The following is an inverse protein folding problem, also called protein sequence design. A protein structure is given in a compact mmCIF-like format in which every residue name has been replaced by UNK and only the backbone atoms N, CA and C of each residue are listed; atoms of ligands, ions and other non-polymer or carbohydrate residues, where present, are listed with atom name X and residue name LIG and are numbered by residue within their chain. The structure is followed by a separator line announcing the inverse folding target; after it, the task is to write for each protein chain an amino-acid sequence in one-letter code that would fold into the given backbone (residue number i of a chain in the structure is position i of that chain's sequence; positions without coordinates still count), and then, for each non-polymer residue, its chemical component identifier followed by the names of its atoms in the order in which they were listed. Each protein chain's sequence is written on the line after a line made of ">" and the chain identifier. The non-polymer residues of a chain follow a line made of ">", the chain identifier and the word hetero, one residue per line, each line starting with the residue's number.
data_IF_890419888782
#
_entry.id   IF_890419888782
#
_cell.length_a   1.000
_cell.length_b   1.000
_cell.length_c   1.000
_cell.angle_alpha   90.00
_cell.angle_beta   90.00
_cell.angle_gamma   90.00
#
_symmetry.space_group_name_H-M   'P 1'
#
loop_
_entity.id
_entity.type
_entity.pdbx_description
1 polymer ?
#
# COMPACT_ATOMS: atom_id res chain seq x y z
N UNK A 1 -12.23 -3.12 -6.97
CA UNK A 1 -10.58 -2.63 -7.16
C UNK A 1 -10.98 -0.88 -7.16
N UNK A 2 -9.97 -0.71 -6.47
CA UNK A 2 -9.27 0.80 -6.42
C UNK A 2 -9.28 1.42 -8.10
N UNK A 3 -8.98 2.97 -8.12
CA UNK A 3 -8.36 2.98 -9.88
C UNK A 3 -7.23 2.61 -9.95
N UNK A 4 -5.63 2.64 -9.15
CA UNK A 4 -4.76 1.85 -9.18
C UNK A 4 -4.58 0.29 -9.27
N UNK A 5 -5.42 -0.25 -8.64
CA UNK A 5 -5.79 -1.77 -8.95
C UNK A 5 -6.31 -1.97 -10.47
N UNK A 6 -7.33 -0.83 -10.85
CA UNK A 6 -7.59 -1.30 -12.43
C UNK A 6 -6.46 -0.96 -13.22
N UNK A 7 -6.01 0.02 -13.11
CA UNK A 7 -4.26 0.22 -13.88
C UNK A 7 -3.59 -0.23 -13.78
N UNK A 8 -3.05 -1.39 -12.20
CA UNK A 8 -2.60 -2.42 -12.52
C UNK A 8 -2.95 -3.42 -13.75
N UNK A 9 -4.27 -4.29 -13.44
CA UNK A 9 -4.56 -5.15 -13.72
C UNK A 9 -4.34 -4.71 -15.80
N UNK A 10 -4.53 -3.72 -16.22
CA UNK A 10 -4.52 -3.28 -17.46
C UNK A 10 -3.18 -3.18 -17.92
N UNK A 11 -1.63 -3.69 -17.41
CA UNK A 11 -0.70 -3.25 -17.61
C UNK A 11 0.11 -2.26 -17.31
N UNK A 12 -0.55 -1.25 -16.54
CA UNK A 12 0.10 -0.23 -16.04
C UNK A 12 1.30 0.03 -15.63
N UNK A 13 1.80 1.61 -15.82
CA UNK A 13 3.07 1.55 -15.45
C UNK A 13 2.88 3.44 -14.68
N UNK A 14 4.10 3.60 -13.47
CA UNK A 14 3.72 4.56 -12.68
C UNK A 14 5.20 5.58 -13.43
N UNK A 15 4.82 6.68 -13.58
CA UNK A 15 5.99 7.85 -13.98
C UNK A 15 5.69 9.06 -12.48
N UNK A 16 7.13 8.99 -12.45
CA UNK A 16 7.33 9.88 -10.52
C UNK A 16 8.15 10.88 -11.94
N UNK A 17 7.54 11.92 -11.46
CA UNK A 17 8.03 13.69 -11.97
C UNK A 17 8.75 14.61 -11.30
N UNK A 18 10.04 14.91 -11.25
CA UNK A 18 10.37 15.66 -9.97
C UNK A 18 10.09 14.96 -8.76
N UNK A 19 9.80 13.88 -8.23
CA UNK A 19 9.51 13.01 -7.18
C UNK A 19 9.94 12.23 -7.25
N UNK A 20 10.24 11.44 -6.14
CA UNK A 20 10.93 9.75 -6.11
C UNK A 20 10.12 9.11 -5.48
N UNK A 21 10.30 8.03 -4.88
CA UNK A 21 9.36 6.34 -4.75
C UNK A 21 8.43 6.99 -3.56
N UNK A 22 9.19 8.06 -2.54
CA UNK A 22 7.96 8.17 -1.50
C UNK A 22 6.78 8.45 -1.61
N UNK A 23 6.24 9.17 -3.44
CA UNK A 23 5.47 9.76 -3.36
C UNK A 23 4.51 8.58 -4.02
N UNK A 24 4.87 7.23 -4.30
CA UNK A 24 4.56 6.28 -5.46
C UNK A 24 3.35 5.48 -4.33
N UNK A 25 2.13 6.21 -4.68
CA UNK A 25 0.70 5.52 -3.80
C UNK A 25 0.19 4.57 -3.85
N UNK A 26 0.92 3.46 -5.27
CA UNK A 26 0.60 2.19 -5.91
C UNK A 26 1.25 1.18 -4.96
N UNK A 27 1.93 1.08 -4.03
CA UNK A 27 2.30 0.49 -2.73
C UNK A 27 1.92 -0.31 -1.78
N UNK A 28 0.60 0.95 -1.71
CA UNK A 28 -0.66 0.40 -0.25
C UNK A 28 -1.33 -0.54 -1.27
N UNK A 29 -1.69 -0.26 -2.67
CA UNK A 29 -2.29 -1.18 -3.08
C UNK A 29 -1.58 -2.30 -3.08
N UNK A 30 -0.77 -2.99 -3.13
CA UNK A 30 0.31 -3.92 -2.55
C UNK A 30 0.18 -4.55 -1.28
N UNK A 31 -0.10 -3.54 -0.67
CA UNK A 31 -0.26 -3.73 0.93
C UNK A 31 -1.88 -4.29 1.26
N UNK A 32 -2.63 -3.62 0.71
CA UNK A 32 -3.71 -3.89 0.78
C UNK A 32 -4.49 -5.35 0.12
N UNK A 33 -4.00 -5.16 -1.16
CA UNK A 33 -4.14 -6.94 -1.64
C UNK A 33 -3.89 -7.83 -0.90
N UNK A 34 -2.76 -7.72 -0.13
CA UNK A 34 -1.80 -8.89 0.65
C UNK A 34 -2.33 -8.94 1.88
N UNK A 35 -3.42 -7.92 2.35
CA UNK A 35 -4.15 -8.07 4.03
C UNK A 35 -3.38 -8.23 4.93
N UNK A 36 -2.06 -7.21 4.91
CA UNK A 36 -0.89 -6.94 5.61
C UNK A 36 -1.66 -6.66 7.15
N UNK A 37 -1.00 -7.39 8.25
CA UNK A 37 -1.57 -7.11 9.53
C UNK A 37 -1.56 -5.83 9.93
N UNK A 38 -0.77 -5.20 9.51
CA UNK A 38 -0.87 -3.46 10.07
C UNK A 38 -2.04 -2.71 9.75
N UNK A 39 -2.35 -3.41 9.02
CA UNK A 39 -3.87 -2.55 7.76
C UNK A 39 -4.86 -3.40 8.50
N UNK A 40 -6.14 -2.16 9.14
CA UNK A 40 -7.39 -2.67 9.60
C UNK A 40 -7.92 -2.91 8.30
N UNK A 41 -8.71 -4.14 7.85
CA UNK A 41 -9.53 -4.25 6.57
C UNK A 41 -11.11 -4.32 6.86
N UNK A 42 -11.42 -3.08 6.43
CA UNK A 42 -12.68 -2.47 6.54
C UNK A 42 -12.85 -2.03 8.43
N UNK A 43 -12.15 -1.57 9.24
CA UNK A 43 -12.06 -1.27 10.42
C UNK A 43 -12.47 0.07 10.91
N UNK A 44 -12.80 0.91 10.12
CA UNK A 44 -12.88 1.98 10.05
C UNK A 44 -14.30 2.46 9.30
N UNK A 45 -15.39 3.40 9.87
CA UNK A 45 -16.84 3.11 9.13
C UNK A 45 -17.24 5.35 9.03
N UNK A 46 -17.62 5.43 7.45
CA UNK A 46 -17.61 6.88 7.68
C UNK A 46 -18.83 7.49 7.30
N UNK A 47 -19.91 8.18 7.41
CA UNK A 47 -20.87 8.35 6.82
C UNK A 47 -20.26 8.83 5.20
N UNK A 48 -21.22 8.17 4.08
CA UNK A 48 -20.58 8.87 2.81
C UNK A 48 -21.70 9.23 2.32
N UNK A 49 -22.39 10.26 1.21
CA UNK A 49 -23.10 10.37 0.33
C UNK A 49 -23.28 9.71 -1.34
N UNK A 50 -24.21 9.00 -1.05
CA UNK A 50 -24.80 8.38 -2.38
C UNK A 50 -25.08 9.43 -3.66
N UNK A 51 -25.18 9.09 -4.93
CA UNK A 51 -25.39 9.97 -6.16
C UNK A 51 -26.93 10.49 -5.74
N UNK A 52 -28.03 9.37 -5.00
CA UNK A 52 -28.99 9.76 -4.97
C UNK A 52 -29.67 10.63 -3.55
N UNK A 53 -28.38 11.17 -3.22
CA UNK A 53 -28.50 11.86 -1.86
C UNK A 53 -28.23 11.20 -0.44
N UNK A 54 -28.75 9.81 -0.68
CA UNK A 54 -28.88 9.49 0.88
C UNK A 54 -28.03 9.15 1.32
N UNK A 55 -27.63 9.41 2.50
CA UNK A 55 -26.51 8.64 3.94
C UNK A 55 -26.41 7.66 4.08
N UNK A 56 -25.43 6.80 3.98
CA UNK A 56 -25.01 5.95 4.49
C UNK A 56 -23.43 5.45 5.04
N UNK A 57 -23.69 4.15 6.04
CA UNK A 57 -22.19 3.85 6.36
C UNK A 57 -21.63 3.33 5.38
N UNK A 58 -20.15 3.45 4.94
CA UNK A 58 -19.12 2.23 4.63
C UNK A 58 -18.06 2.94 5.47
N UNK A 59 -17.70 0.72 5.28
CA UNK A 59 -16.52 0.32 5.91
C UNK A 59 -15.13 0.96 5.15
N UNK A 60 -14.22 1.32 5.54
CA UNK A 60 -12.48 1.35 4.82
C UNK A 60 -11.30 1.13 5.89
N UNK A 61 -10.53 0.99 5.32
CA UNK A 61 -9.10 0.59 5.89
C UNK A 61 -8.69 1.70 6.93
N UNK A 62 -8.36 0.97 8.76
CA UNK A 62 -7.37 1.39 9.50
C UNK A 62 -6.28 1.54 8.91
N UNK A 63 -5.36 2.41 9.23
CA UNK A 63 -4.00 2.72 8.79
C UNK A 63 -2.92 2.09 10.17
N UNK A 64 -1.65 1.82 9.80
CA UNK A 64 -0.61 1.15 10.58
C UNK A 64 -1.02 3.08 11.88
N UNK A 65 0.05 2.30 12.91
CA UNK A 65 0.32 2.90 14.36
C UNK A 65 1.06 4.13 14.54
N UNK A 66 2.67 2.93 13.39
CA UNK A 66 3.74 3.24 13.20
C UNK A 66 4.24 3.16 11.84
N UNK A 67 5.34 4.04 11.54
CA UNK A 67 5.42 3.96 10.20
C UNK A 67 6.06 2.14 10.19
N UNK A 68 6.10 1.89 8.71
CA UNK A 68 6.51 0.69 8.16
C UNK A 68 7.79 0.58 7.80
N UNK A 69 8.71 -0.21 8.30
CA UNK A 69 10.15 -0.31 7.88
C UNK A 69 10.58 -0.54 6.64
N UNK A 70 9.64 -1.34 5.60
CA UNK A 70 9.46 -2.09 4.92
C UNK A 70 8.81 -0.79 3.70
N UNK A 71 8.69 -0.24 3.79
CA UNK A 71 7.35 0.60 2.54
C UNK A 71 7.08 1.72 2.80
N UNK A 72 6.93 2.59 3.80
CA UNK A 72 7.81 4.39 4.33
C UNK A 72 8.60 4.39 4.34
N UNK A 73 9.92 3.55 4.48
CA UNK A 73 11.18 3.65 4.16
C UNK A 73 11.67 3.32 2.41
N UNK A 74 10.67 2.91 1.77
CA UNK A 74 11.04 2.95 0.44
C UNK A 74 12.04 1.50 0.22
N UNK A 75 12.32 0.74 1.02
CA UNK A 75 13.21 0.05 0.79
C UNK A 75 13.26 -1.13 -0.57
N UNK A 76 11.81 -1.22 -0.76
CA UNK A 76 11.35 -1.58 -2.60
C UNK A 76 12.67 -0.70 -3.26
N UNK A 77 12.77 0.80 -3.36
CA UNK A 77 12.99 1.72 -4.20
C UNK A 77 15.23 1.19 -4.31
N UNK A 78 15.26 0.46 -3.86
CA UNK A 78 17.35 -0.16 -3.88
C UNK A 78 16.78 -0.90 -4.69
N UNK A 79 15.66 -2.14 -4.42
CA UNK A 79 15.65 -3.42 -5.10
C UNK A 79 15.06 -3.31 -6.42
N UNK A 80 14.08 -2.53 -6.66
CA UNK A 80 13.78 -2.19 -7.89
C UNK A 80 15.05 -1.48 -9.08
N UNK A 81 15.97 -0.86 -8.24
CA UNK A 81 17.43 0.35 -9.28
C UNK A 81 18.29 -0.84 -9.12
N UNK A 82 18.45 -1.83 -8.45
CA UNK A 82 19.19 -2.98 -8.27
C UNK A 82 19.10 -4.34 -9.32
N UNK A 83 17.62 -4.33 -9.48
CA UNK A 83 17.23 -5.24 -10.57
C UNK A 83 17.36 -4.39 -11.80
N UNK A 84 17.14 -3.53 -12.25
CA UNK A 84 17.13 -2.75 -13.67
C UNK A 84 15.79 -2.82 -13.99
N UNK A 85 14.89 -2.45 -12.94
CA UNK A 85 13.51 -2.52 -13.22
C UNK A 85 12.58 -1.13 -13.28
N UNK A 86 13.55 0.05 -13.25
CA UNK A 86 13.94 1.14 -13.42
C UNK A 86 14.04 1.80 -14.36
N UNK A 87 13.73 2.73 -15.45
CA UNK A 87 14.35 4.08 -16.36
C UNK A 87 14.34 4.72 -15.79
N UNK A 88 14.73 5.60 -15.45
CA UNK A 88 15.97 7.24 -15.26
C UNK A 88 16.00 7.64 -16.39
N UNK A 89 15.20 9.22 -16.41
CA UNK A 89 15.58 10.19 -17.74
C UNK A 89 15.58 11.37 -17.20
N UNK A 90 16.27 12.62 -17.41
CA UNK A 90 16.08 13.82 -17.11
C UNK A 90 15.02 14.83 -18.08
N UNK A 91 14.32 15.48 -17.47
CA UNK A 91 13.11 16.11 -18.15
C UNK A 91 13.17 17.61 -17.67
N UNK A 92 13.78 18.53 -18.76
CA UNK A 92 14.51 19.64 -18.19
C UNK A 92 15.21 19.77 -17.21
N UNK A 93 15.23 20.77 -15.92
CA UNK A 93 15.91 20.14 -14.54
C UNK A 93 15.54 19.16 -13.73
N UNK A 94 14.64 18.50 -13.77
CA UNK A 94 13.55 17.51 -13.37
C UNK A 94 14.59 16.11 -13.58
N UNK A 95 14.26 15.03 -12.42
CA UNK A 95 14.43 13.49 -12.91
C UNK A 95 13.00 13.08 -13.01
N UNK A 96 12.59 12.39 -14.34
CA UNK A 96 11.57 11.17 -14.59
C UNK A 96 11.74 10.09 -13.84
N UNK A 97 11.21 9.24 -13.23
CA UNK A 97 11.05 7.58 -13.18
C UNK A 97 10.05 6.85 -13.57
N UNK A 98 10.28 6.11 -14.87
CA UNK A 98 9.23 5.17 -15.06
C UNK A 98 9.68 3.62 -14.91
N UNK A 99 8.63 2.87 -14.42
CA UNK A 99 8.59 1.62 -14.24
C UNK A 99 7.42 0.94 -14.51
N UNK A 100 7.21 -0.44 -14.60
CA UNK A 100 6.12 -1.18 -14.77
C UNK A 100 5.62 -1.57 -13.13
N UNK A 101 4.26 -1.38 -13.57
CA UNK A 101 3.15 -2.01 -11.55
C UNK A 101 3.51 -3.01 -11.50
N UNK A 102 3.14 -4.01 -12.61
CA UNK A 102 3.49 -5.41 -12.13
C UNK A 102 5.00 -5.59 -11.74
N UNK A 103 6.20 -5.64 -12.20
CA UNK A 103 7.15 -5.32 -11.14
C UNK A 103 7.63 -5.03 -10.08
N UNK A 104 6.74 -3.88 -9.79
CA UNK A 104 7.11 -3.12 -8.35
C UNK A 104 6.23 -3.76 -7.36
N UNK A 105 5.07 -4.83 -7.75
CA UNK A 105 4.10 -5.14 -6.80
C UNK A 105 5.21 -6.05 -6.80
N UNK A 106 5.73 -7.20 -7.57
CA UNK A 106 6.61 -7.94 -7.29
C UNK A 106 7.55 -7.91 -6.32
N UNK A 107 8.36 -6.85 -6.47
CA UNK A 107 9.18 -6.83 -5.60
C UNK A 107 9.02 -6.53 -4.39
N UNK A 108 8.02 -5.76 -3.95
CA UNK A 108 7.02 -5.44 -2.68
C UNK A 108 6.71 -6.59 -1.77
N UNK A 109 5.90 -7.40 -2.91
CA UNK A 109 5.32 -8.51 -2.11
C UNK A 109 6.53 -9.38 -1.63
N UNK A 110 7.90 -9.21 -2.57
CA UNK A 110 8.96 -10.63 -2.07
C UNK A 110 9.07 -9.68 -0.60
N UNK A 111 9.18 -8.30 -0.75
CA UNK A 111 9.90 -7.94 0.73
C UNK A 111 8.69 -7.89 1.74
N UNK A 112 7.24 -8.05 1.92
CA UNK A 112 6.37 -8.28 2.66
C UNK A 112 6.14 -9.42 3.04
N UNK A 113 6.71 -10.71 2.51
CA UNK A 113 7.08 -11.70 2.78
C UNK A 113 8.11 -12.16 3.28
N UNK A 114 9.40 -12.15 2.96
CA UNK A 114 10.87 -12.22 3.31
C UNK A 114 10.77 -11.22 4.58
N UNK A 115 10.55 -10.36 4.74
CA UNK A 115 11.53 -9.04 5.45
C UNK A 115 12.48 -8.27 4.77
N UNK A 116 13.50 -7.68 5.42
CA UNK A 116 14.55 -7.42 5.02
C UNK A 116 15.47 -7.63 6.81
N UNK A 117 16.79 -7.18 6.14
CA UNK A 117 17.83 -7.14 7.08
C UNK A 117 17.11 -6.09 8.72
N UNK A 118 16.67 -7.50 10.20
CA UNK A 118 16.24 -6.65 11.31
C UNK A 118 14.79 -6.11 10.77
N UNK A 119 14.18 -6.37 10.08
CA UNK A 119 12.57 -6.66 9.92
C UNK A 119 12.06 -7.57 9.53
N UNK A 120 11.02 -8.33 10.18
CA UNK A 120 10.60 -9.46 9.57
C UNK A 120 9.64 -9.28 8.63
N UNK A 121 9.38 -10.24 7.63
CA UNK A 121 7.94 -10.11 6.75
C UNK A 121 6.67 -9.52 7.18
N UNK A 122 5.53 -9.49 6.74
CA UNK A 122 4.51 -8.80 7.43
C UNK A 122 3.55 -9.71 8.49
N UNK A 123 3.82 -10.85 8.01
CA UNK A 123 2.84 -12.36 8.71
C UNK A 123 3.84 -12.47 10.12
N UNK A 124 4.59 -11.49 10.75
CA UNK A 124 5.13 -11.73 12.11
C UNK A 124 5.73 -10.32 12.32
N UNK A 125 5.21 -8.91 11.56
CA UNK A 125 5.01 -7.44 12.31
C UNK A 125 4.37 -7.62 13.16
N UNK A 126 5.06 -6.76 14.55
CA UNK A 126 4.24 -6.48 15.42
C UNK A 126 3.47 -5.21 15.61
N UNK A 127 3.36 -4.26 14.57
CA UNK A 127 2.82 -3.33 13.90
C UNK A 127 1.32 -3.59 13.64
N UNK A 128 0.36 -3.17 14.50
CA UNK A 128 -0.48 -3.05 14.19
C UNK A 128 -1.92 -1.65 13.70
N UNK A 129 -3.15 -1.79 13.65
CA UNK A 129 -3.62 -0.92 12.57
C UNK A 129 -3.92 0.16 14.24
N UNK A 130 -3.63 1.28 13.79
CA UNK A 130 -3.98 2.62 14.59
C UNK A 130 -5.72 2.24 14.91
N UNK A 131 -6.19 2.63 16.51
CA UNK A 131 -7.17 2.71 16.95
C UNK A 131 -7.54 4.48 16.57
N UNK A 132 -9.01 4.60 15.87
CA UNK A 132 -9.57 5.98 15.85
C UNK A 132 -11.33 6.24 16.67
N UNK A 133 -11.98 7.33 16.57
CA UNK A 133 -13.14 7.10 17.35
C UNK A 133 -13.75 6.17 15.77
N UNK A 134 -13.90 6.55 15.07
CA UNK A 134 -14.28 5.89 14.01
C UNK A 134 -14.07 4.27 13.99
N UNK A 135 -13.19 4.14 14.71
CA UNK A 135 -13.02 2.46 14.58
C UNK A 135 -14.15 1.65 15.14
N UNK A 136 -13.90 0.32 14.19
CA UNK A 136 -15.20 -0.79 14.33
C UNK A 136 -14.84 -2.06 14.23
N UNK A 137 -15.46 -3.18 14.67
CA UNK A 137 -15.54 -4.29 14.43
C UNK A 137 -15.63 -4.50 13.03
N UNK A 138 -14.32 -5.90 12.23
CA UNK A 138 -14.15 -5.47 11.06
C UNK A 138 -15.48 -6.59 10.55
N UNK A 139 -16.47 -6.35 9.88
CA UNK A 139 -17.48 -7.09 9.28
C UNK A 139 -16.97 -8.54 8.40
N UNK A 140 -15.68 -8.22 8.32
CA UNK A 140 -14.97 -9.92 7.82
C UNK A 140 -14.93 -10.58 8.63
N UNK A 141 -14.67 -10.44 9.81
CA UNK A 141 -14.34 -11.24 11.60
C UNK A 141 -15.42 -11.90 11.91
N UNK A 142 -16.13 -12.62 11.64
CA UNK A 142 -16.24 -13.84 12.66
C UNK A 142 -14.53 -14.24 12.84
N UNK A 143 -14.04 -14.23 14.14
CA UNK A 143 -12.89 -14.65 13.98
C UNK A 143 -11.47 -13.92 13.59
N UNK A 144 -11.10 -12.78 14.03
CA UNK A 144 -9.98 -12.05 14.19
C UNK A 144 -9.49 -11.96 15.52
N UNK A 145 -9.96 -12.05 16.32
CA UNK A 145 -10.01 -12.44 17.65
C UNK A 145 -9.63 -13.06 18.44
N UNK A 146 -7.52 -13.74 18.75
CA UNK A 146 -7.16 -14.88 19.03
C UNK A 146 -6.14 -15.08 18.07
N UNK A 147 -4.97 -14.41 17.48
CA UNK A 147 -3.86 -14.79 17.10
C UNK A 147 -2.77 -14.03 17.60
#
# INVERSE_FOLDING_TARGET
>A
GSPLDLLEKNGGKVLLLGVDYPSNTFHHVVEMSNNVLCLGKRTREYPVKLPSGKMVKLRTWSWREKSCPIDDKVFYAKAMKKRGLEKRISIGVGEAILFKMSDCRKVIEGLLRKGIKGFPGCKSCKIRPRIYPETVKSDLTADLTHR
#
